data_IF_435781093615
#
_entry.id   IF_435781093615
#
_cell.length_a   1.000
_cell.length_b   1.000
_cell.length_c   1.000
_cell.angle_alpha   90.00
_cell.angle_beta   90.00
_cell.angle_gamma   90.00
#
_symmetry.space_group_name_H-M   'P 1'
#
loop_
_entity.id
_entity.type
_entity.pdbx_description
1 polymer ?
#
# COMPACT_ATOMS: atom_id res chain seq x y z
N UNK A 1 30.76 -26.53 -45.71
CA UNK A 1 29.86 -25.94 -45.01
C UNK A 1 30.96 -24.64 -43.71
N UNK A 2 30.67 -23.29 -44.30
CA UNK A 2 32.01 -23.25 -43.15
C UNK A 2 30.34 -22.11 -42.26
N UNK A 3 30.73 -22.19 -40.99
CA UNK A 3 29.94 -21.89 -39.87
C UNK A 3 30.35 -20.57 -39.76
N UNK A 4 29.42 -19.16 -39.70
CA UNK A 4 29.09 -18.24 -39.73
C UNK A 4 30.09 -17.92 -38.04
N UNK A 5 31.11 -17.03 -38.20
CA UNK A 5 31.95 -16.38 -37.35
C UNK A 5 30.89 -15.14 -36.61
N UNK A 6 30.06 -15.78 -35.43
CA UNK A 6 29.71 -14.50 -35.10
C UNK A 6 30.49 -13.30 -34.63
N UNK A 7 30.75 -12.98 -35.62
CA UNK A 7 31.73 -11.45 -34.56
C UNK A 7 30.73 -10.94 -33.64
N UNK A 8 31.23 -11.05 -32.15
CA UNK A 8 31.26 -10.14 -31.08
C UNK A 8 31.67 -8.52 -31.56
N UNK A 9 31.23 -7.99 -32.33
CA UNK A 9 31.13 -6.47 -32.18
C UNK A 9 31.40 -6.14 -30.62
N UNK A 10 32.52 -5.37 -30.32
CA UNK A 10 32.45 -4.44 -29.13
C UNK A 10 31.53 -3.39 -29.06
N UNK A 11 31.22 -2.54 -28.37
CA UNK A 11 30.26 -1.71 -27.78
C UNK A 11 31.03 -0.47 -28.66
N UNK A 12 30.21 0.47 -29.33
CA UNK A 12 31.20 1.77 -29.98
C UNK A 12 31.33 2.63 -28.81
N UNK A 13 32.46 3.40 -28.36
CA UNK A 13 32.83 4.39 -27.42
C UNK A 13 31.45 5.39 -27.35
N UNK A 14 30.62 5.36 -28.15
CA UNK A 14 29.38 6.47 -27.89
C UNK A 14 28.37 5.65 -27.38
N UNK A 15 28.45 4.19 -27.93
CA UNK A 15 27.52 3.68 -26.84
C UNK A 15 27.46 3.21 -25.46
N UNK A 16 28.71 2.94 -24.43
CA UNK A 16 29.48 2.73 -24.25
C UNK A 16 28.62 4.18 -23.24
N UNK A 17 28.70 5.38 -23.36
CA UNK A 17 29.05 6.23 -22.60
C UNK A 17 27.17 6.60 -22.73
N UNK A 18 26.32 5.69 -23.96
CA UNK A 18 24.45 6.03 -23.45
C UNK A 18 24.26 5.32 -22.43
N UNK A 19 24.95 3.75 -22.59
CA UNK A 19 24.72 2.95 -21.48
C UNK A 19 25.04 3.16 -20.13
N UNK A 20 26.08 4.13 -20.07
CA UNK A 20 26.12 4.96 -18.53
C UNK A 20 25.24 5.52 -17.95
N UNK A 21 24.87 6.19 -18.87
CA UNK A 21 23.58 7.79 -18.79
C UNK A 21 22.36 6.37 -18.46
N UNK A 22 22.25 5.94 -19.24
CA UNK A 22 20.70 4.97 -18.77
C UNK A 22 21.03 4.45 -17.21
N UNK A 23 22.11 3.50 -16.89
CA UNK A 23 22.28 3.30 -15.48
C UNK A 23 21.80 3.95 -14.84
N UNK A 24 22.63 5.66 -14.65
CA UNK A 24 22.49 6.22 -13.77
C UNK A 24 21.20 6.62 -13.86
N UNK A 25 19.98 7.00 -14.87
CA UNK A 25 18.69 7.15 -15.01
C UNK A 25 17.93 6.32 -14.28
N UNK A 26 18.22 4.92 -14.50
CA UNK A 26 17.18 3.77 -14.32
C UNK A 26 17.75 3.64 -12.38
N UNK A 27 18.71 3.81 -12.10
CA UNK A 27 19.07 3.90 -10.41
C UNK A 27 18.46 4.80 -9.52
N UNK A 28 18.92 6.48 -10.35
CA UNK A 28 17.67 7.22 -9.86
C UNK A 28 15.94 6.83 -10.09
N UNK A 29 15.55 6.27 -10.88
CA UNK A 29 14.12 5.79 -10.76
C UNK A 29 13.77 5.17 -9.75
N UNK A 30 14.91 4.39 -9.53
CA UNK A 30 14.58 3.02 -8.57
C UNK A 30 14.78 3.87 -7.39
N UNK A 31 15.58 4.91 -6.65
CA UNK A 31 16.11 5.64 -5.36
C UNK A 31 14.44 6.07 -5.46
N UNK A 32 13.92 6.98 -5.98
CA UNK A 32 12.97 7.72 -5.84
C UNK A 32 11.55 7.32 -6.21
N UNK A 33 11.58 5.74 -7.28
CA UNK A 33 10.43 5.34 -6.68
C UNK A 33 10.14 4.62 -5.42
N UNK A 34 10.84 3.88 -5.05
CA UNK A 34 11.27 3.54 -3.38
C UNK A 34 11.10 4.26 -2.46
N UNK A 35 11.47 5.83 -2.34
CA UNK A 35 11.25 6.91 -1.65
C UNK A 35 9.95 7.28 -1.47
N UNK A 36 9.46 7.81 -2.50
CA UNK A 36 7.69 7.54 -2.76
C UNK A 36 7.05 6.47 -2.51
N UNK A 37 7.59 5.27 -2.73
CA UNK A 37 6.56 4.23 -1.77
C UNK A 37 6.29 3.98 -0.33
N UNK A 38 7.61 4.21 0.02
CA UNK A 38 7.79 4.06 1.52
C UNK A 38 6.82 5.57 2.32
N UNK A 39 7.17 6.80 1.23
CA UNK A 39 5.81 7.54 2.08
C UNK A 39 4.58 7.26 1.59
N UNK A 40 4.29 6.90 0.88
CA UNK A 40 2.54 6.50 0.81
C UNK A 40 2.19 5.25 1.80
N UNK A 41 3.16 4.13 1.78
CA UNK A 41 2.98 3.34 3.02
C UNK A 41 2.52 3.81 4.08
N UNK A 42 3.93 4.42 4.75
CA UNK A 42 3.83 5.80 5.71
C UNK A 42 2.62 6.17 5.97
N UNK A 43 1.72 6.89 4.65
CA UNK A 43 0.45 7.50 4.61
C UNK A 43 -0.91 6.67 5.01
N UNK A 44 -0.50 5.78 4.42
CA UNK A 44 -1.56 5.01 4.60
C UNK A 44 -1.75 3.96 5.73
N UNK A 45 -0.88 3.58 6.49
CA UNK A 45 -0.47 3.47 7.89
C UNK A 45 -1.13 4.71 8.61
N UNK A 46 -0.65 5.93 8.97
CA UNK A 46 -1.08 7.21 9.71
C UNK A 46 -2.78 7.31 9.17
N UNK A 47 -3.27 6.74 8.01
CA UNK A 47 -4.62 6.55 7.79
C UNK A 47 -5.61 5.44 8.02
N UNK A 48 -4.87 4.53 8.37
CA UNK A 48 -5.58 3.50 9.14
C UNK A 48 -5.83 3.19 10.21
N UNK A 49 -4.48 3.96 11.07
CA UNK A 49 -4.51 4.51 12.10
C UNK A 49 -6.14 5.19 12.83
N UNK A 50 -6.34 6.21 12.07
CA UNK A 50 -7.17 6.96 11.87
C UNK A 50 -8.30 6.44 12.23
N UNK A 51 -8.52 5.75 11.05
CA UNK A 51 -9.33 4.94 10.54
C UNK A 51 -10.18 3.60 11.60
N UNK A 52 -9.37 3.07 12.54
CA UNK A 52 -9.63 2.21 13.50
C UNK A 52 -10.00 2.78 14.84
N UNK A 53 -9.25 4.16 14.87
CA UNK A 53 -9.32 4.78 15.90
C UNK A 53 -11.07 5.46 15.74
N UNK A 54 -11.41 5.66 14.55
CA UNK A 54 -12.86 6.49 14.23
C UNK A 54 -13.65 5.44 14.36
N UNK A 55 -13.38 3.99 14.12
CA UNK A 55 -14.64 2.92 14.02
C UNK A 55 -14.41 2.75 15.70
N UNK A 56 -13.22 3.05 16.40
CA UNK A 56 -13.44 2.37 18.02
C UNK A 56 -14.22 3.33 18.66
N UNK A 57 -14.63 4.87 18.50
CA UNK A 57 -14.82 5.84 18.92
C UNK A 57 -16.06 5.78 18.38
N UNK A 58 -16.62 5.72 16.87
CA UNK A 58 -18.18 5.45 16.29
C UNK A 58 -18.56 4.01 17.00
N UNK A 59 -18.21 2.92 16.97
CA UNK A 59 -18.49 1.87 17.87
C UNK A 59 -18.77 1.54 19.57
N UNK A 60 -18.19 2.62 20.05
CA UNK A 60 -18.17 3.35 21.62
C UNK A 60 -19.50 3.95 21.46
N UNK A 61 -19.96 5.37 21.27
CA UNK A 61 -20.80 5.87 20.90
C UNK A 61 -22.41 5.13 20.10
N UNK A 62 -22.02 4.05 19.53
CA UNK A 62 -23.13 3.67 19.10
C UNK A 62 -23.60 2.30 19.67
N UNK A 63 -22.87 2.08 20.65
CA UNK A 63 -23.39 0.75 21.60
C UNK A 63 -24.46 1.77 22.57
N UNK A 64 -23.30 2.53 23.48
CA UNK A 64 -23.73 3.83 24.16
C UNK A 64 -24.86 4.35 23.72
N UNK A 65 -25.31 4.79 22.98
CA UNK A 65 -26.76 5.02 22.40
C UNK A 65 -27.55 4.15 22.28
N UNK A 66 -27.51 2.55 21.63
CA UNK A 66 -27.95 1.62 21.80
C UNK A 66 -28.55 1.19 22.89
N UNK A 67 -27.51 1.24 24.14
CA UNK A 67 -27.94 0.98 25.28
C UNK A 67 -28.77 1.57 26.30
N UNK A 68 -28.72 3.00 25.83
CA UNK A 68 -29.75 3.98 26.46
C UNK A 68 -31.09 4.35 25.82
N UNK A 69 -30.96 3.96 24.39
CA UNK A 69 -32.32 3.61 24.06
C UNK A 69 -33.12 2.01 24.83
N UNK A 70 -32.05 1.19 25.05
CA UNK A 70 -32.66 0.00 25.58
C UNK A 70 -33.19 -0.08 27.25
N UNK A 71 -32.49 0.67 28.09
CA UNK A 71 -32.16 1.52 28.96
C UNK A 71 -33.97 1.88 29.28
N UNK A 72 -33.93 2.66 28.31
CA UNK A 72 -35.23 3.72 28.63
C UNK A 72 -36.31 2.84 28.19
N UNK A 73 -36.39 1.80 27.01
CA UNK A 73 -37.11 0.81 26.99
C UNK A 73 -37.64 0.41 27.99
N UNK A 74 -36.74 -0.45 28.50
CA UNK A 74 -37.19 -1.59 29.78
C UNK A 74 -37.78 -0.16 30.88
N UNK A 75 -37.66 0.67 31.19
CA UNK A 75 -37.63 1.81 32.22
C UNK A 75 -39.17 2.03 31.99
N UNK A 76 -40.59 1.23 31.35
CA UNK A 76 -41.65 1.46 31.25
C UNK A 76 -42.18 2.61 30.27
N UNK A 77 -41.87 1.77 29.07
CA UNK A 77 -42.52 2.44 27.78
C UNK A 77 -42.05 3.29 27.61
N UNK A 78 -41.96 4.77 28.32
CA UNK A 78 -41.58 6.14 28.26
C UNK A 78 -40.46 6.51 27.69
N UNK A 79 -40.35 6.27 26.32
CA UNK A 79 -39.48 7.17 25.64
C UNK A 79 -39.24 8.39 25.87
N UNK A 80 -40.25 9.44 26.07
CA UNK A 80 -40.31 10.81 26.03
C UNK A 80 -40.08 11.43 27.80
N UNK A 81 -40.15 10.39 28.68
CA UNK A 81 -40.09 11.02 29.73
C UNK A 81 -38.59 11.06 30.90
N UNK A 82 -37.64 10.67 30.58
CA UNK A 82 -35.94 10.20 30.49
C UNK A 82 -35.16 11.00 29.91
N UNK A 83 -34.41 11.95 30.58
CA UNK A 83 -34.13 13.19 29.34
C UNK A 83 -32.74 12.17 28.58
N UNK A 84 -32.05 10.97 29.17
CA UNK A 84 -31.37 9.84 29.12
C UNK A 84 -32.07 9.49 27.40
N UNK A 85 -33.28 9.18 27.42
CA UNK A 85 -33.79 8.21 26.43
C UNK A 85 -33.67 9.13 24.98
N UNK A 86 -34.43 10.91 25.56
CA UNK A 86 -34.52 12.13 24.53
C UNK A 86 -32.83 12.26 23.97
N UNK A 87 -31.46 12.25 24.40
CA UNK A 87 -30.55 12.33 24.44
C UNK A 87 -30.03 11.18 23.17
N UNK A 88 -30.56 9.84 23.07
CA UNK A 88 -30.67 8.74 22.49
C UNK A 88 -30.72 9.03 21.09
N UNK A 89 -32.35 9.33 21.29
CA UNK A 89 -33.02 9.52 19.89
C UNK A 89 -32.83 10.43 18.67
N UNK A 90 -31.91 11.67 19.46
CA UNK A 90 -31.34 12.69 19.14
C UNK A 90 -30.10 12.61 18.66
N UNK A 91 -29.27 11.35 19.45
CA UNK A 91 -27.91 11.14 19.34
C UNK A 91 -27.79 9.82 17.95
N UNK A 92 -28.77 8.90 17.55
CA UNK A 92 -29.05 8.41 16.88
C UNK A 92 -28.83 8.74 14.90
N UNK A 93 -29.37 9.76 14.62
CA UNK A 93 -29.21 10.26 13.31
C UNK A 93 -27.72 10.66 12.63
N UNK A 94 -27.20 11.47 14.13
CA UNK A 94 -25.99 12.16 14.27
C UNK A 94 -24.83 10.99 13.94
N UNK A 95 -25.17 10.06 15.03
CA UNK A 95 -24.08 8.74 15.13
C UNK A 95 -24.14 8.26 13.89
N UNK A 96 -25.28 7.74 13.05
CA UNK A 96 -25.98 6.77 11.97
C UNK A 96 -25.19 7.52 11.02
N UNK A 97 -25.32 9.21 10.66
CA UNK A 97 -24.73 10.09 9.57
C UNK A 97 -23.46 9.67 9.53
N UNK A 98 -22.22 9.76 10.71
CA UNK A 98 -20.77 9.75 11.12
C UNK A 98 -20.50 8.10 10.81
N UNK A 99 -21.42 7.12 11.00
CA UNK A 99 -21.31 5.56 10.79
C UNK A 99 -20.92 5.83 9.17
N UNK A 100 -22.26 6.38 8.43
CA UNK A 100 -22.28 6.07 7.20
C UNK A 100 -21.06 7.25 6.05
N UNK A 101 -20.23 7.99 6.77
CA UNK A 101 -19.51 9.13 6.61
C UNK A 101 -18.22 8.13 6.61
N UNK A 102 -18.09 7.13 7.91
CA UNK A 102 -17.21 6.58 8.22
C UNK A 102 -16.94 4.87 7.44
N UNK A 103 -17.49 4.50 6.84
CA UNK A 103 -17.73 3.41 5.95
C UNK A 103 -18.31 3.84 4.16
N UNK A 104 -17.86 5.16 4.17
CA UNK A 104 -18.18 5.88 2.63
C UNK A 104 -16.78 5.09 2.31
N UNK A 105 -17.27 4.87 0.77
CA UNK A 105 -16.55 4.49 -0.71
C UNK A 105 -16.12 5.37 -1.21
N UNK A 106 -17.20 6.24 -1.30
CA UNK A 106 -17.75 7.82 -2.04
C UNK A 106 -16.27 8.78 -2.58
N UNK A 107 -16.61 8.60 -3.54
CA UNK A 107 -15.00 9.43 -4.26
C UNK A 107 -15.71 11.27 -3.29
N UNK A 108 -16.62 11.45 -3.38
CA UNK A 108 -16.80 12.89 -2.69
C UNK A 108 -16.12 13.16 -0.93
N UNK A 109 -16.50 12.26 -0.43
CA UNK A 109 -16.09 11.95 0.79
C UNK A 109 -14.98 9.96 1.22
N UNK A 110 -13.96 10.36 0.88
CA UNK A 110 -13.25 8.83 1.34
C UNK A 110 -13.53 8.75 2.53
N UNK A 111 -13.44 7.58 3.12
CA UNK A 111 -13.07 7.43 4.40
C UNK A 111 -11.68 7.23 4.97
N UNK A 112 -10.95 7.38 6.32
CA UNK A 112 -9.86 7.22 6.08
C UNK A 112 -9.27 6.18 5.81
N UNK A 113 -10.11 5.02 5.83
CA UNK A 113 -9.43 3.17 5.43
C UNK A 113 -9.67 2.94 3.72
N UNK A 114 -10.42 4.25 3.11
CA UNK A 114 -10.09 4.13 1.72
C UNK A 114 -8.74 4.91 1.10
N UNK A 115 -8.48 5.78 1.72
CA UNK A 115 -7.49 6.54 1.96
C UNK A 115 -6.01 6.06 2.00
N UNK A 116 -6.69 4.90 3.33
CA UNK A 116 -5.72 4.43 3.37
C UNK A 116 -4.80 3.15 2.32
N UNK A 117 -5.87 2.55 1.87
CA UNK A 117 -6.07 1.79 0.66
C UNK A 117 -5.53 2.23 -0.63
N UNK A 118 -6.00 3.84 -0.71
CA UNK A 118 -5.14 4.25 -2.04
C UNK A 118 -3.66 4.35 -1.95
N UNK A 119 -3.89 4.75 -0.81
CA UNK A 119 -2.33 4.48 -0.40
C UNK A 119 -0.89 3.50 -0.78
N UNK A 120 -1.94 2.74 -0.09
CA UNK A 120 -1.04 1.21 0.15
C UNK A 120 -1.19 0.89 -1.72
N UNK A 121 -2.20 1.53 -2.50
CA UNK A 121 -1.92 0.64 -3.90
C UNK A 121 -0.93 1.74 -4.60
N UNK A 122 -1.14 2.88 -4.59
CA UNK A 122 -0.14 3.95 -5.35
C UNK A 122 1.50 3.53 -4.59
N UNK A 123 1.38 2.46 -3.68
CA UNK A 123 2.62 2.78 -3.11
C UNK A 123 3.66 1.27 -3.42
N UNK A 124 2.45 0.14 -4.16
CA UNK A 124 2.61 -1.07 -4.45
C UNK A 124 3.16 -0.77 -5.74
N UNK A 125 2.54 0.39 -6.95
CA UNK A 125 2.38 0.83 -7.90
C UNK A 125 3.59 1.27 -8.25
N UNK A 126 4.66 2.72 -7.42
CA UNK A 126 5.73 3.06 -7.09
C UNK A 126 6.95 1.76 -6.93
N UNK A 127 6.54 0.68 -6.63
CA UNK A 127 7.11 -0.31 -6.08
C UNK A 127 7.38 -1.16 -7.55
N UNK A 128 6.51 -1.62 -8.18
CA UNK A 128 6.92 -1.81 -9.57
C UNK A 128 8.04 -1.33 -10.21
N UNK A 129 7.80 -0.37 -10.49
CA UNK A 129 8.45 0.59 -11.52
C UNK A 129 10.21 0.47 -10.61
N UNK A 130 10.18 0.82 -9.61
CA UNK A 130 11.30 0.88 -8.66
C UNK A 130 12.14 -1.07 -8.75
N UNK A 131 11.33 -1.89 -8.89
CA UNK A 131 11.78 -3.00 -9.57
C UNK A 131 12.19 -3.21 -10.88
N UNK A 132 11.49 -2.84 -11.78
CA UNK A 132 11.53 -2.73 -13.25
C UNK A 132 13.06 -1.84 -13.24
N UNK A 133 13.14 -0.35 -12.75
CA UNK A 133 14.15 -0.03 -12.63
C UNK A 133 15.40 -0.51 -12.67
N UNK A 134 15.19 -1.56 -11.34
CA UNK A 134 16.13 -2.07 -10.77
C UNK A 134 16.85 -3.59 -12.00
N UNK A 135 15.89 -4.01 -12.37
CA UNK A 135 15.82 -5.15 -13.25
C UNK A 135 16.63 -4.56 -14.54
N UNK A 136 16.23 -3.32 -15.20
CA UNK A 136 16.93 -2.95 -16.06
C UNK A 136 18.27 -2.16 -15.81
N UNK A 137 18.89 -1.95 -15.12
CA UNK A 137 20.38 -1.63 -14.11
C UNK A 137 21.21 -2.98 -14.66
N UNK A 138 20.34 -3.97 -13.73
CA UNK A 138 21.34 -5.16 -14.21
C UNK A 138 21.11 -5.96 -15.20
N UNK A 139 20.28 -5.75 -16.09
CA UNK A 139 20.38 -6.25 -17.49
C UNK A 139 21.74 -5.39 -18.41
N UNK A 140 21.62 -4.16 -18.02
CA UNK A 140 22.44 -2.84 -18.62
C UNK A 140 23.79 -3.74 -17.83
N UNK A 141 23.94 -4.32 -16.69
CA UNK A 141 25.08 -4.48 -16.23
C UNK A 141 25.74 -6.02 -16.85
N UNK A 142 24.98 -6.79 -17.13
CA UNK A 142 25.12 -8.24 -17.73
C UNK A 142 25.41 -8.60 -18.96
N UNK A 143 24.63 -7.90 -19.75
CA UNK A 143 24.71 -7.86 -21.28
C UNK A 143 24.89 -6.49 -21.58
N UNK A 144 26.16 -6.34 -22.04
CA UNK A 144 27.12 -4.77 -22.89
C UNK A 144 26.38 -4.49 -24.24
N UNK A 145 25.61 -5.69 -24.61
CA UNK A 145 25.44 -5.52 -26.14
C UNK A 145 23.38 -5.60 -26.27
N UNK A 146 22.83 -5.37 -24.78
CA UNK A 146 21.93 -5.48 -24.72
C UNK A 146 20.89 -4.06 -25.51
N UNK A 147 20.37 -4.21 -26.73
CA UNK A 147 19.72 -2.98 -27.38
C UNK A 147 18.87 -1.95 -26.82
N UNK A 148 20.27 -0.86 -27.19
CA UNK A 148 19.48 0.38 -26.41
C UNK A 148 18.48 1.39 -26.85
N UNK A 149 17.60 0.95 -27.92
CA UNK A 149 16.47 1.29 -28.41
C UNK A 149 15.37 0.80 -27.26
N UNK A 150 15.81 -0.37 -27.08
CA UNK A 150 14.53 -1.63 -26.18
C UNK A 150 14.94 -0.50 -24.67
N UNK A 151 16.14 -0.21 -24.46
CA UNK A 151 16.23 0.04 -22.99
C UNK A 151 15.59 1.65 -22.72
N UNK A 152 15.69 2.18 -23.94
CA UNK A 152 14.74 4.14 -24.35
C UNK A 152 13.45 3.57 -23.85
N UNK A 153 12.69 2.85 -24.76
CA UNK A 153 11.60 2.42 -24.80
C UNK A 153 10.81 2.02 -23.29
N UNK A 154 11.40 1.15 -22.89
CA UNK A 154 11.58 0.55 -21.44
C UNK A 154 11.55 1.55 -20.23
N UNK A 155 12.26 2.95 -20.60
CA UNK A 155 12.68 3.91 -19.75
C UNK A 155 11.22 5.16 -19.76
N UNK A 156 10.66 5.10 -21.08
CA UNK A 156 9.74 5.44 -21.30
C UNK A 156 7.98 5.21 -21.07
N UNK A 157 8.18 3.85 -21.09
CA UNK A 157 7.17 3.23 -20.32
C UNK A 157 7.00 3.30 -19.00
N UNK A 158 7.87 3.38 -18.31
CA UNK A 158 8.54 3.63 -16.76
C UNK A 158 7.82 5.27 -16.49
N UNK A 159 8.29 6.24 -17.09
CA UNK A 159 7.72 7.37 -16.83
C UNK A 159 6.18 7.69 -17.29
N UNK A 160 5.77 7.03 -17.84
CA UNK A 160 4.25 6.93 -18.29
C UNK A 160 3.68 6.36 -17.04
N UNK A 161 4.04 5.44 -16.68
CA UNK A 161 3.66 4.89 -15.14
C UNK A 161 3.78 5.34 -14.40
N UNK A 162 5.04 6.17 -14.10
CA UNK A 162 5.21 7.02 -12.72
C UNK A 162 4.24 7.97 -12.65
N UNK A 163 3.80 8.62 -13.94
CA UNK A 163 3.00 9.60 -14.30
C UNK A 163 1.54 9.30 -13.85
N UNK A 164 0.98 7.94 -14.40
CA UNK A 164 -0.28 7.55 -13.92
C UNK A 164 -0.39 7.67 -12.10
N UNK A 165 0.58 6.77 -11.54
CA UNK A 165 0.43 6.39 -9.74
C UNK A 165 0.51 8.01 -9.38
N UNK A 166 1.62 8.87 -9.77
CA UNK A 166 1.45 9.64 -8.89
C UNK A 166 0.20 10.82 -8.85
N UNK A 167 -0.63 10.70 -10.16
CA UNK A 167 -1.86 10.83 -10.13
C UNK A 167 -3.12 10.60 -8.90
N UNK A 168 -2.86 9.46 -9.06
CA UNK A 168 -3.88 8.57 -7.82
C UNK A 168 -3.80 8.78 -6.50
N UNK A 169 -2.67 9.41 -6.01
CA UNK A 169 -2.73 10.49 -4.39
C UNK A 169 -1.93 10.92 -4.46
N UNK A 170 -2.12 12.18 -3.61
CA UNK A 170 -0.99 13.23 -2.76
C UNK A 170 -0.05 12.95 -1.66
N UNK A 171 1.11 13.15 -2.08
CA UNK A 171 1.73 12.64 -0.46
C UNK A 171 1.14 14.25 0.31
N UNK A 172 1.02 14.19 1.27
CA UNK A 172 1.09 15.51 1.86
C UNK A 172 2.38 16.21 2.63
N UNK A 173 2.96 17.16 2.26
CA UNK A 173 4.16 18.33 2.47
C UNK A 173 4.76 17.75 3.66
N UNK A 174 4.18 17.30 4.97
CA UNK A 174 4.41 17.19 6.33
C UNK A 174 5.23 15.77 5.84
N UNK A 175 4.64 14.67 5.12
CA UNK A 175 5.29 14.05 4.96
C UNK A 175 6.80 13.64 4.25
N UNK A 176 7.00 14.74 3.30
CA UNK A 176 7.86 15.41 2.94
C UNK A 176 9.27 15.62 3.62
N UNK A 177 8.45 16.55 4.64
CA UNK A 177 9.17 16.97 5.56
C UNK A 177 10.15 15.83 6.81
N UNK A 178 8.77 15.19 7.20
CA UNK A 178 9.09 14.33 7.72
C UNK A 178 10.28 13.36 7.69
N UNK A 179 10.08 12.83 6.35
CA UNK A 179 10.96 12.06 5.84
C UNK A 179 12.34 12.78 5.19
N UNK A 180 12.95 13.95 5.15
CA UNK A 180 14.21 14.47 5.15
C UNK A 180 14.53 14.93 6.60
N UNK A 181 13.65 15.03 7.41
CA UNK A 181 14.44 15.48 8.46
C UNK A 181 14.45 14.54 9.95
N UNK A 182 13.89 13.19 9.51
CA UNK A 182 13.69 12.07 10.60
C UNK A 182 13.67 10.52 10.21
N UNK A 183 14.84 10.35 10.22
CA UNK A 183 15.48 9.13 9.55
C UNK A 183 15.26 7.73 9.78
N UNK A 184 14.71 7.77 11.43
CA UNK A 184 14.35 6.87 11.98
C UNK A 184 13.00 6.41 11.72
N UNK A 185 11.98 7.66 11.86
CA UNK A 185 10.17 7.23 11.01
C UNK A 185 10.12 6.62 9.74
N UNK A 186 11.48 6.71 8.63
CA UNK A 186 11.58 5.73 7.91
C UNK A 186 11.87 4.84 7.97
N UNK A 187 13.11 4.24 8.97
CA UNK A 187 13.73 3.31 9.40
C UNK A 187 12.44 2.24 9.89
N UNK A 188 11.50 2.77 10.64
CA UNK A 188 10.05 2.41 11.51
C UNK A 188 9.57 1.91 10.42
N UNK A 189 9.37 2.75 9.66
CA UNK A 189 7.89 2.45 8.44
C UNK A 189 8.43 0.73 8.15
N UNK A 190 9.41 0.91 7.36
CA UNK A 190 10.54 -0.52 7.10
C UNK A 190 10.40 -1.64 7.76
N UNK A 191 11.08 -1.43 9.16
CA UNK A 191 10.75 -2.61 10.28
C UNK A 191 9.65 -3.16 10.63
N UNK A 192 8.42 -2.11 10.55
CA UNK A 192 7.30 -2.35 11.04
C UNK A 192 6.56 -3.56 9.43
N UNK A 193 6.98 -2.95 8.41
CA UNK A 193 6.98 -3.94 7.21
C UNK A 193 7.27 -5.07 6.86
N UNK A 194 8.66 -5.64 7.17
CA UNK A 194 9.46 -6.34 7.74
C UNK A 194 8.79 -7.33 8.78
N UNK A 195 8.02 -6.69 10.09
CA UNK A 195 7.19 -7.56 11.06
C UNK A 195 6.09 -7.90 9.81
N UNK A 196 5.43 -7.16 9.48
CA UNK A 196 4.26 -7.64 8.63
C UNK A 196 4.37 -9.07 7.64
N UNK A 197 5.67 -9.12 6.75
CA UNK A 197 6.22 -9.87 5.90
C UNK A 197 6.45 -11.17 6.51
N UNK A 198 7.49 -11.19 8.01
CA UNK A 198 7.68 -12.32 8.64
C UNK A 198 6.44 -13.14 9.11
N UNK A 199 5.23 -12.49 9.75
CA UNK A 199 3.84 -12.65 10.03
C UNK A 199 2.94 -12.89 8.66
N UNK A 200 2.87 -12.60 7.68
CA UNK A 200 2.70 -13.66 6.68
C UNK A 200 3.17 -14.54 6.34
N UNK A 201 4.65 -14.73 6.26
CA UNK A 201 5.37 -16.19 6.10
C UNK A 201 5.41 -17.14 6.92
N UNK A 202 4.64 -16.74 8.11
CA UNK A 202 4.37 -17.37 9.59
C UNK A 202 2.74 -17.91 8.97
N UNK A 203 1.82 -17.42 8.56
CA UNK A 203 0.35 -17.70 7.92
C UNK A 203 0.63 -18.65 6.93
N UNK A 204 1.73 -18.72 5.89
CA UNK A 204 1.51 -19.42 4.81
C UNK A 204 2.19 -20.72 5.46
N UNK A 205 3.23 -20.71 6.02
CA UNK A 205 4.12 -21.65 6.84
C UNK A 205 2.60 -22.70 7.22
N UNK A 206 1.60 -22.24 8.48
CA UNK A 206 0.60 -22.65 9.17
C UNK A 206 -0.59 -23.20 7.84
N UNK A 207 -0.46 -22.50 7.05
CA UNK A 207 -1.55 -22.94 5.91
C UNK A 207 -1.03 -23.92 5.05
N UNK A 208 0.31 -24.28 5.07
CA UNK A 208 1.03 -25.39 4.65
C UNK A 208 1.10 -26.80 5.13
N UNK A 209 1.43 -26.78 7.05
CA UNK A 209 0.90 -27.80 7.31
C UNK A 209 -0.11 -28.23 7.80
N UNK A 210 -1.15 -27.28 7.76
CA UNK A 210 -3.00 -27.63 7.75
C UNK A 210 -3.49 -28.15 6.18
N UNK A 211 -3.05 -28.00 5.71
CA UNK A 211 -2.93 -28.71 4.24
C UNK A 211 -2.22 -29.90 3.79
N UNK A 212 -1.00 -29.98 4.23
CA UNK A 212 -0.57 -31.28 4.72
C UNK A 212 -1.22 -32.19 5.72
N UNK A 213 -2.34 -31.82 6.62
CA UNK A 213 -2.71 -32.61 7.76
C UNK A 213 -4.05 -33.47 7.53
N UNK A 214 -4.31 -32.49 5.82
CA UNK A 214 -5.63 -32.57 5.94
C UNK A 214 -5.13 -34.23 4.29
N UNK A 215 -4.26 -33.93 3.99
CA UNK A 215 -3.94 -35.50 2.79
C UNK A 215 -3.52 -36.51 3.46
N UNK A 216 -3.01 -36.42 4.82
CA UNK A 216 -2.94 -37.49 5.43
C UNK A 216 -3.66 -38.06 6.61
N UNK A 217 -5.03 -37.53 6.38
CA UNK A 217 -5.89 -38.08 6.68
C UNK A 217 -6.99 -38.74 5.87
N UNK A 218 -7.29 -38.73 4.41
CA UNK A 218 -7.25 -39.39 3.57
C UNK A 218 -6.62 -40.81 3.37
N UNK A 219 -5.68 -40.91 3.69
CA UNK A 219 -4.29 -41.89 3.71
C UNK A 219 -4.93 -42.94 4.57
N UNK A 220 -5.86 -42.58 5.78
CA UNK A 220 -6.41 -43.85 6.97
C UNK A 220 -7.39 -44.63 6.58
N UNK A 221 -8.53 -44.68 5.16
CA UNK A 221 -8.86 -45.66 5.06
C UNK A 221 -8.37 -46.21 3.65
N UNK A 222 -8.13 -47.09 3.75
CA UNK A 222 -7.52 -48.42 2.96
C UNK A 222 -7.21 -49.65 3.34
#
# INVERSE_FOLDING_TARGET
MEEPKQASERPEATDTKLRTAYYHLFHEMQFRCTKNALMNYQQAEIYQDKGDTWKAVTSFFTAASASGILASIIQKGQILANKVGVAGLLGLPVFGAMQLLGSSTSEFVPSYLERARKHAIAAAGWMQIADTAKAMQVRLKIDPNYDLEKVSKQYDEMLQRKEMVSKEVLIPRETHSNFHSDTEKVYLAMTKRNNIYQEFLKLEAKQKSSAAQITNADDIYV
#
